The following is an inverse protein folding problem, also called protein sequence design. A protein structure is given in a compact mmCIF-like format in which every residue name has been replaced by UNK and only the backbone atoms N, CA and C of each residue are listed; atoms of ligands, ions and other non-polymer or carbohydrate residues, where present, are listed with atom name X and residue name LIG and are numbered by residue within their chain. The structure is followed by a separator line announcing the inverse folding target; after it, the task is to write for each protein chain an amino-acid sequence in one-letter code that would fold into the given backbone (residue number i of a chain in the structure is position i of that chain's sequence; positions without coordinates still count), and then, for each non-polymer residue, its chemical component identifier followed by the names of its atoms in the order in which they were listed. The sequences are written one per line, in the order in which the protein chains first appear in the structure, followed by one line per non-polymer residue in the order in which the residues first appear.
data_IF_228908163980
#
_entry.id   IF_228908163980
#
_cell.length_a   1.000
_cell.length_b   1.000
_cell.length_c   1.000
_cell.angle_alpha   90.00
_cell.angle_beta   90.00
_cell.angle_gamma   90.00
#
_symmetry.space_group_name_H-M   'P 1'
#
loop_
_entity.id
_entity.type
_entity.pdbx_description
1 polymer ?
#
# COMPACT_ATOMS: atom_id res chain seq x y z
N UNK A 1 14.21 4.05 0.52
CA UNK A 1 15.13 4.82 -0.04
C UNK A 1 16.63 4.59 0.53
N UNK A 2 16.40 4.64 1.83
CA UNK A 2 17.64 4.95 2.32
C UNK A 2 18.85 3.84 2.40
N UNK A 3 17.85 2.51 2.71
CA UNK A 3 18.51 1.30 2.61
C UNK A 3 19.02 0.87 1.12
N UNK A 4 18.81 2.04 0.15
CA UNK A 4 19.36 1.68 -1.69
C UNK A 4 18.28 1.06 -2.25
N UNK A 5 16.86 0.93 -1.56
CA UNK A 5 15.62 0.53 -2.13
C UNK A 5 14.52 1.77 -1.79
N UNK A 6 14.42 1.87 -3.01
CA UNK A 6 13.00 3.39 -2.88
C UNK A 6 11.71 2.64 -3.67
N UNK A 7 11.09 3.11 -3.08
CA UNK A 7 9.43 2.72 -3.37
C UNK A 7 9.47 2.77 -5.12
N UNK A 8 8.75 1.84 -5.79
CA UNK A 8 8.38 2.50 -7.29
C UNK A 8 7.12 3.24 -7.33
N UNK A 9 7.58 4.31 -8.28
CA UNK A 9 6.54 5.39 -8.40
C UNK A 9 7.39 7.04 -7.21
N UNK A 10 8.10 6.72 -6.46
CA UNK A 10 8.80 7.13 -5.54
C UNK A 10 10.23 8.18 -6.38
N UNK A 11 9.97 9.10 -7.24
CA UNK A 11 10.95 10.19 -7.82
C UNK A 11 11.45 11.16 -6.73
N UNK A 12 10.73 11.44 -5.83
CA UNK A 12 11.41 12.29 -4.86
C UNK A 12 12.50 12.07 -3.90
N UNK A 13 12.30 10.63 -3.55
CA UNK A 13 13.28 9.81 -2.93
C UNK A 13 13.86 8.44 -3.58
N UNK A 14 13.95 8.72 -4.80
CA UNK A 14 15.16 7.83 -5.76
C UNK A 14 14.68 6.76 -6.29
N UNK A 15 13.37 6.94 -6.76
CA UNK A 15 12.96 5.40 -7.42
C UNK A 15 13.57 6.09 -8.92
N UNK A 16 14.03 5.15 -9.92
CA UNK A 16 13.67 5.12 -11.25
C UNK A 16 12.73 4.57 -12.01
N UNK A 17 11.71 4.08 -11.43
CA UNK A 17 10.43 3.02 -11.80
C UNK A 17 9.43 3.70 -12.03
N UNK A 18 8.85 3.91 -12.66
CA UNK A 18 7.44 4.49 -12.44
C UNK A 18 6.37 3.41 -11.93
N UNK A 19 5.54 3.94 -11.53
CA UNK A 19 4.21 3.04 -11.02
C UNK A 19 3.10 3.28 -11.82
N UNK A 20 1.63 2.35 -12.44
CA UNK A 20 0.90 3.19 -13.10
C UNK A 20 0.11 4.25 -12.32
N UNK A 21 -0.89 5.15 -13.01
CA UNK A 21 -1.69 6.85 -12.83
C UNK A 21 -0.49 7.60 -11.98
N UNK A 22 0.92 7.73 -12.24
CA UNK A 22 1.63 8.60 -11.36
C UNK A 22 1.58 8.05 -10.19
N UNK A 23 1.39 7.22 -9.70
CA UNK A 23 0.96 6.65 -7.93
C UNK A 23 2.49 6.38 -7.69
N UNK A 24 2.43 5.91 -6.26
CA UNK A 24 3.28 4.85 -5.73
C UNK A 24 2.89 3.60 -5.05
N UNK A 25 4.13 2.51 -5.66
CA UNK A 25 3.64 1.39 -5.36
C UNK A 25 3.29 1.02 -4.03
N UNK A 26 2.99 1.66 -3.00
CA UNK A 26 3.09 1.49 -1.57
C UNK A 26 1.35 1.65 -1.48
N UNK A 27 0.61 0.59 -0.78
CA UNK A 27 -0.75 0.64 -0.13
C UNK A 27 -1.20 0.32 1.11
N UNK A 28 -1.89 1.09 1.98
CA UNK A 28 -1.89 0.28 3.52
C UNK A 28 -3.07 -0.27 3.24
N UNK A 29 -2.81 -2.20 3.77
CA UNK A 29 -3.82 -3.01 2.93
C UNK A 29 -4.67 -3.35 3.90
N UNK A 30 -4.25 -3.24 5.48
CA UNK A 30 -4.75 -3.48 6.34
C UNK A 30 -4.53 -2.26 7.35
N UNK A 31 -5.71 -1.97 8.58
CA UNK A 31 -5.63 -0.99 9.21
C UNK A 31 -6.29 -1.65 10.72
N UNK A 32 -5.64 -1.85 12.21
CA UNK A 32 -6.79 -2.30 13.21
C UNK A 32 -6.32 -1.17 14.09
N UNK A 33 -7.50 -0.81 14.98
CA UNK A 33 -7.68 0.11 15.84
C UNK A 33 -8.64 -0.26 16.82
N UNK A 34 -8.55 0.39 17.94
CA UNK A 34 -9.62 0.14 18.95
C UNK A 34 -10.49 0.98 18.73
N UNK A 35 -11.90 0.40 18.36
CA UNK A 35 -12.71 1.51 17.78
C UNK A 35 -13.17 2.71 18.93
N UNK A 36 -13.66 3.72 18.84
CA UNK A 36 -13.32 4.76 20.03
C UNK A 36 -14.53 5.03 21.13
N UNK A 37 -15.98 4.16 20.74
CA UNK A 37 -16.58 3.94 21.40
C UNK A 37 -16.57 2.80 22.33
N UNK A 38 -16.99 1.69 21.70
CA UNK A 38 -17.07 0.24 21.98
C UNK A 38 -15.82 -0.58 22.72
N UNK A 39 -14.64 0.63 22.33
CA UNK A 39 -13.27 -0.11 22.90
C UNK A 39 -12.47 -1.44 22.35
N UNK A 40 -13.59 -1.91 21.19
CA UNK A 40 -13.01 -3.23 20.68
C UNK A 40 -11.73 -3.05 19.86
N UNK A 41 -11.13 -3.57 19.73
CA UNK A 41 -10.43 -3.99 18.36
C UNK A 41 -11.39 -4.51 17.04
N UNK A 42 -10.95 -3.23 15.93
CA UNK A 42 -11.04 -3.63 14.82
C UNK A 42 -10.27 -3.91 13.97
N UNK A 43 -10.62 -4.57 13.09
CA UNK A 43 -9.88 -4.50 11.88
C UNK A 43 -10.31 -4.24 10.38
N UNK A 44 -9.95 -3.96 9.47
CA UNK A 44 -10.37 -3.09 8.17
C UNK A 44 -9.27 -3.38 7.11
N UNK A 45 -9.75 -4.35 6.01
CA UNK A 45 -8.81 -4.55 4.53
C UNK A 45 -9.16 -3.76 3.50
N UNK A 46 -8.55 -3.34 2.85
CA UNK A 46 -8.87 -2.82 1.34
C UNK A 46 -7.95 -3.83 0.79
N UNK A 47 -8.17 -3.93 -0.26
CA UNK A 47 -7.38 -4.74 -1.27
C UNK A 47 -6.91 -3.68 -2.59
N UNK A 48 -6.05 -3.64 -2.83
CA UNK A 48 -5.00 -2.91 -4.09
C UNK A 48 -6.03 -2.92 -5.53
N UNK A 49 -6.09 -1.38 -6.08
CA UNK A 49 -6.49 -1.40 -7.38
C UNK A 49 -6.52 -2.32 -8.16
N UNK A 50 -6.81 -2.11 -9.62
CA UNK A 50 -7.07 -3.31 -10.13
C UNK A 50 -5.24 -3.04 -11.57
N UNK A 51 -4.66 -2.05 -11.41
CA UNK A 51 -3.56 -1.64 -11.84
C UNK A 51 -2.63 -2.40 -11.07
N UNK A 52 -2.50 -3.21 -9.67
CA UNK A 52 -1.54 -3.27 -9.23
C UNK A 52 -1.34 -4.90 -9.84
N UNK A 53 -0.30 -5.19 -9.78
CA UNK A 53 0.14 -6.49 -10.55
C UNK A 53 -0.68 -7.80 -9.73
N UNK A 54 -1.28 -8.76 -10.73
CA UNK A 54 -1.82 -10.12 -10.27
C UNK A 54 -1.07 -10.55 -9.22
N UNK A 55 0.14 -10.37 -9.05
CA UNK A 55 0.70 -11.10 -7.35
C UNK A 55 0.53 -10.59 -6.71
N UNK A 56 0.05 -9.17 -6.57
CA UNK A 56 0.02 -8.71 -5.12
C UNK A 56 -1.61 -8.54 -5.11
N UNK A 57 -2.65 -8.73 -5.68
CA UNK A 57 -3.85 -8.71 -5.84
C UNK A 57 -4.12 -10.07 -4.62
N UNK A 58 -5.20 -10.53 -3.92
CA UNK A 58 -5.79 -12.15 -3.02
C UNK A 58 -6.29 -12.52 -4.51
N UNK A 59 -5.66 -13.55 -4.09
CA UNK A 59 -6.58 -15.17 -4.23
C UNK A 59 -7.87 -15.22 -3.25
N UNK A 60 -8.43 -15.07 -4.48
CA UNK A 60 -9.54 -16.12 -4.25
C UNK A 60 -9.49 -17.40 -3.43
#
# INVERSE_FOLDING_TARGET
AHRGHAVIGDFRYGSKRKFPERSLALHARKITFTHPVSKEPMTFTAEPELYWPKAFRKKD
#
